data_IF_404091740142
#
_entry.id   IF_404091740142
#
_cell.length_a   1.000
_cell.length_b   1.000
_cell.length_c   1.000
_cell.angle_alpha   90.00
_cell.angle_beta   90.00
_cell.angle_gamma   90.00
#
_symmetry.space_group_name_H-M   'P 1'
#
loop_
_entity.id
_entity.type
_entity.pdbx_description
1 polymer ?
#
# COMPACT_ATOMS: atom_id res chain seq x y z
N UNK A 1 2.75 19.03 -2.69
CA UNK A 1 1.95 18.81 -3.73
C UNK A 1 2.07 18.85 -5.30
N UNK A 2 2.64 20.47 -5.46
CA UNK A 2 3.14 20.59 -6.64
C UNK A 2 2.27 21.15 -7.53
N UNK A 3 0.50 21.78 -6.85
CA UNK A 3 -0.42 21.93 -7.63
C UNK A 3 -1.66 20.83 -7.68
N UNK A 4 -1.10 19.48 -7.65
CA UNK A 4 -1.91 18.47 -7.57
C UNK A 4 -2.99 17.99 -6.57
N UNK A 5 -4.61 17.67 -6.94
CA UNK A 5 -5.79 17.33 -6.28
C UNK A 5 -5.09 16.77 -5.18
N UNK A 6 -6.05 17.37 -3.96
CA UNK A 6 -5.60 16.07 -2.73
C UNK A 6 -5.80 14.84 -3.16
N UNK A 7 -5.83 13.53 -2.06
CA UNK A 7 -6.23 12.10 -1.75
C UNK A 7 -6.25 11.48 -3.30
N UNK A 8 -5.75 11.57 -4.29
CA UNK A 8 -5.28 10.85 -5.56
C UNK A 8 -3.71 10.67 -4.84
N UNK A 9 -2.88 10.22 -4.37
CA UNK A 9 -2.12 9.65 -4.18
C UNK A 9 -0.87 9.57 -5.38
N UNK A 10 -1.02 10.16 -6.67
CA UNK A 10 0.24 10.09 -7.39
C UNK A 10 1.06 10.76 -7.26
N UNK A 11 1.43 12.12 -7.14
CA UNK A 11 2.91 12.56 -6.66
C UNK A 11 3.61 11.75 -4.93
N UNK A 12 3.01 10.56 -4.22
CA UNK A 12 3.64 9.90 -3.62
C UNK A 12 4.03 8.66 -4.75
N UNK A 13 2.98 8.26 -5.07
CA UNK A 13 3.63 7.19 -5.44
C UNK A 13 4.51 7.49 -6.77
N UNK A 14 4.54 8.44 -7.20
CA UNK A 14 5.88 8.87 -8.19
C UNK A 14 7.30 9.36 -7.27
N UNK A 15 7.20 9.73 -5.99
CA UNK A 15 8.17 9.64 -5.36
C UNK A 15 8.98 8.74 -4.89
N UNK A 16 8.21 7.52 -4.62
CA UNK A 16 8.50 6.81 -3.93
C UNK A 16 8.85 5.50 -5.38
N UNK A 17 8.30 5.33 -6.41
CA UNK A 17 8.85 4.61 -7.88
C UNK A 17 10.60 5.74 -8.04
N UNK A 18 10.66 7.29 -7.66
CA UNK A 18 12.08 7.51 -8.12
C UNK A 18 13.11 7.73 -6.92
N UNK A 19 12.77 6.93 -5.80
CA UNK A 19 13.78 6.84 -4.63
C UNK A 19 14.84 6.10 -5.08
N UNK A 20 16.08 6.13 -4.67
CA UNK A 20 17.06 5.49 -4.49
C UNK A 20 16.95 4.72 -3.31
N UNK A 21 17.13 3.65 -3.37
CA UNK A 21 17.27 2.80 -1.80
C UNK A 21 18.16 2.38 -1.93
N UNK A 22 18.64 2.71 -0.06
CA UNK A 22 20.21 1.63 0.08
C UNK A 22 20.62 0.31 -0.40
N UNK A 23 21.57 0.24 -0.04
CA UNK A 23 22.12 -1.11 -0.42
C UNK A 23 21.63 -1.95 0.77
N UNK A 24 21.35 -3.06 0.61
CA UNK A 24 20.95 -3.94 1.74
C UNK A 24 19.20 -4.77 2.05
N UNK A 25 19.17 -4.70 3.54
CA UNK A 25 17.93 -5.58 3.28
C UNK A 25 16.57 -4.10 3.44
N UNK A 26 15.52 -4.17 3.24
CA UNK A 26 14.25 -2.80 3.03
C UNK A 26 13.38 -3.51 3.50
N UNK A 27 12.91 -2.89 4.79
CA UNK A 27 11.65 -3.33 5.15
C UNK A 27 10.66 -1.63 5.05
N UNK A 28 9.46 -2.16 4.59
CA UNK A 28 8.66 -1.30 3.77
C UNK A 28 7.15 -1.08 5.02
N UNK A 29 6.83 -0.06 5.22
CA UNK A 29 5.46 -0.30 5.88
C UNK A 29 4.92 1.16 5.45
N UNK A 30 3.36 0.97 4.62
CA UNK A 30 2.86 1.64 3.76
C UNK A 30 1.30 2.10 4.47
N UNK A 31 0.48 2.90 4.74
CA UNK A 31 -0.53 3.61 5.29
C UNK A 31 -0.69 4.69 4.64
N UNK A 32 -2.46 4.59 4.40
CA UNK A 32 -3.17 5.79 3.46
C UNK A 32 -4.04 5.63 2.55
N UNK A 33 -4.37 6.01 1.52
CA UNK A 33 -5.15 6.05 0.41
C UNK A 33 -5.09 4.43 -0.23
N UNK A 34 -5.93 3.90 -0.20
CA UNK A 34 -5.79 2.18 -0.75
C UNK A 34 -5.35 1.95 -2.15
N UNK A 35 -6.06 3.00 -3.00
CA UNK A 35 -5.32 2.55 -3.91
C UNK A 35 -3.63 2.72 -4.23
N UNK A 36 -3.39 4.04 -3.78
CA UNK A 36 -2.04 4.36 -3.50
C UNK A 36 -1.36 3.62 -2.80
N UNK A 37 -1.69 2.66 -1.79
CA UNK A 37 -1.06 1.44 -0.95
C UNK A 37 -1.00 0.35 -1.94
N UNK A 38 -1.78 0.15 -2.44
CA UNK A 38 -1.71 -0.88 -3.33
C UNK A 38 -0.94 -1.11 -4.50
N UNK A 39 -0.91 0.62 -5.03
CA UNK A 39 -0.31 0.49 -6.15
C UNK A 39 1.59 1.03 -5.99
N UNK A 40 1.97 0.97 -4.68
CA UNK A 40 3.50 0.87 -3.90
C UNK A 40 3.77 -0.41 -3.46
N UNK A 41 2.41 -0.91 -2.84
CA UNK A 41 2.91 -2.78 -2.59
C UNK A 41 3.55 -3.48 -4.15
N UNK A 42 2.50 -2.80 -5.26
CA UNK A 42 2.79 -4.38 -6.16
C UNK A 42 4.09 -3.29 -6.78
N UNK A 43 4.77 -2.17 -6.92
CA UNK A 43 6.23 -1.80 -7.23
C UNK A 43 7.01 -2.39 -6.25
N UNK A 44 6.70 -2.41 -5.00
CA UNK A 44 8.13 -2.36 -4.15
C UNK A 44 8.11 -3.83 -4.23
N UNK A 45 7.14 -4.78 -4.61
CA UNK A 45 7.04 -6.57 -4.71
C UNK A 45 7.91 -7.03 -5.97
N UNK A 46 6.74 -6.83 -6.98
CA UNK A 46 6.82 -7.14 -8.09
C UNK A 46 8.00 -6.23 -8.68
N UNK A 47 8.00 -5.08 -8.68
CA UNK A 47 8.99 -4.46 -9.65
C UNK A 47 10.47 -4.45 -8.93
N UNK A 48 10.25 -4.03 -8.08
CA UNK A 48 11.29 -3.61 -7.14
C UNK A 48 12.30 -5.42 -6.72
N UNK A 49 11.18 -6.30 -6.38
CA UNK A 49 11.67 -7.76 -6.20
C UNK A 49 11.66 -7.85 -4.10
N UNK A 50 11.68 -6.59 -3.74
CA UNK A 50 11.26 -6.77 -2.27
C UNK A 50 10.76 -8.35 -1.76
N UNK A 51 11.30 -8.93 -0.66
CA UNK A 51 10.15 -10.08 -0.35
C UNK A 51 8.93 -9.63 0.15
N UNK A 52 7.72 -9.83 -0.11
CA UNK A 52 6.43 -10.29 0.55
C UNK A 52 6.47 -9.34 1.88
N UNK A 53 7.51 -10.17 2.52
CA UNK A 53 7.51 -10.42 4.34
C UNK A 53 7.70 -9.34 4.79
N UNK A 54 8.64 -8.63 3.93
CA UNK A 54 9.81 -7.30 3.98
C UNK A 54 8.72 -6.17 3.90
N UNK A 55 7.40 -5.99 3.59
CA UNK A 55 6.69 -5.22 3.22
C UNK A 55 5.23 -5.07 3.36
N UNK A 56 4.94 -4.31 4.75
CA UNK A 56 3.89 -4.48 5.80
C UNK A 56 2.98 -3.50 5.02
N UNK A 57 1.48 -2.94 5.10
CA UNK A 57 0.54 -2.17 4.46
C UNK A 57 -0.72 -2.26 4.95
N UNK A 58 -1.33 -1.27 5.05
CA UNK A 58 -2.75 -0.67 5.39
C UNK A 58 -3.17 0.17 4.51
N UNK A 59 -4.26 -0.54 4.09
CA UNK A 59 -5.47 0.75 3.08
C UNK A 59 -6.85 1.89 3.88
N UNK A 60 -5.90 2.53 4.88
CA UNK A 60 -6.93 3.49 5.96
C UNK A 60 -8.11 4.00 5.18
N UNK A 61 -8.13 4.87 4.05
CA UNK A 61 -9.05 5.22 3.31
C UNK A 61 -9.10 5.49 2.07
N UNK A 62 -10.45 5.76 1.03
CA UNK A 62 -10.59 5.91 -0.13
C UNK A 62 -11.21 7.18 -0.12
N UNK A 63 -10.91 7.48 -1.58
CA UNK A 63 -10.82 9.04 -1.87
C UNK A 63 -12.69 8.98 -2.09
N UNK A 64 -12.97 8.90 -2.72
CA UNK A 64 -15.01 8.02 -3.41
C UNK A 64 -15.87 7.30 -2.28
N UNK A 65 -15.33 7.05 -0.84
CA UNK A 65 -15.79 6.36 -0.06
C UNK A 65 -15.38 7.35 1.69
N UNK A 66 -16.67 7.04 2.58
CA UNK A 66 -17.05 7.51 3.74
C UNK A 66 -16.96 5.76 4.70
N UNK A 67 -15.99 6.22 5.63
CA UNK A 67 -15.97 4.90 6.63
C UNK A 67 -16.90 3.83 6.85
N UNK A 68 -18.16 4.70 6.39
CA UNK A 68 -19.88 4.00 6.86
C UNK A 68 -19.88 3.41 5.32
N UNK A 69 -19.62 3.61 4.44
CA UNK A 69 -19.91 3.10 2.81
C UNK A 69 -19.57 1.62 3.17
N UNK A 70 -19.89 0.73 2.37
CA UNK A 70 -19.77 -0.57 2.08
C UNK A 70 -18.08 -0.66 1.67
N UNK A 71 -17.26 -1.80 2.00
CA UNK A 71 -15.92 -1.73 1.64
C UNK A 71 -15.49 -2.31 0.69
N UNK A 72 -14.99 -2.31 -0.05
CA UNK A 72 -14.53 -2.77 -2.04
C UNK A 72 -14.35 -4.20 -1.50
N UNK A 73 -14.08 -5.46 -2.68
CA UNK A 73 -13.76 -6.22 -3.11
C UNK A 73 -12.60 -6.11 -2.86
N UNK A 74 -11.62 -5.27 -3.21
CA UNK A 74 -10.38 -5.07 -2.80
C UNK A 74 -10.08 -4.87 -1.17
N UNK A 75 -10.43 -4.13 -0.59
CA UNK A 75 -10.37 -3.76 0.70
C UNK A 75 -10.83 -5.47 1.31
N UNK A 76 -11.64 -6.10 1.02
CA UNK A 76 -12.51 -7.56 1.55
C UNK A 76 -11.02 -8.54 1.39
N UNK A 77 -10.61 -8.84 0.37
CA UNK A 77 -9.39 -9.19 -0.08
C UNK A 77 -8.33 -9.12 0.75
N UNK A 78 -7.94 -7.72 0.60
CA UNK A 78 -6.65 -7.39 2.24
C UNK A 78 -7.24 -7.58 3.58
N UNK A 79 -8.01 -7.78 3.27
CA UNK A 79 -8.70 -7.95 5.27
C UNK A 79 -8.32 -9.59 5.34
N UNK A 80 -8.86 -10.38 4.18
CA UNK A 80 -8.54 -11.75 4.15
C UNK A 80 -7.15 -11.91 4.15
N UNK A 81 -6.40 -11.50 3.20
CA UNK A 81 -4.87 -11.53 3.40
C UNK A 81 -4.52 -11.21 4.57
N UNK A 82 -4.51 -10.56 5.21
CA UNK A 82 -3.93 -9.92 6.70
C UNK A 82 -4.56 -10.90 7.95
N UNK A 83 -5.85 -12.24 7.62
CA UNK A 83 -6.26 -12.90 8.50
C UNK A 83 -5.72 -13.91 8.41
N UNK A 84 -5.00 -14.40 6.85
CA UNK A 84 -4.34 -15.37 6.70
C UNK A 84 -2.80 -15.48 7.26
N UNK A 85 -2.21 -14.46 7.12
CA UNK A 85 -1.15 -14.21 7.48
C UNK A 85 -0.77 -13.87 9.08
N UNK A 86 -1.54 -13.49 10.05
CA UNK A 86 -2.12 -13.35 11.29
C UNK A 86 -2.27 -15.12 11.82
N UNK A 87 -3.22 -15.87 11.28
CA UNK A 87 -3.23 -17.19 11.52
C UNK A 87 -2.15 -18.19 11.47
N UNK A 88 -1.00 -17.67 10.19
CA UNK A 88 0.25 -18.49 9.73
C UNK A 88 1.09 -18.25 11.01
N UNK A 89 0.67 -17.06 12.44
CA UNK A 89 1.68 -17.07 13.62
C UNK A 89 1.36 -17.32 14.80
N UNK A 90 0.15 -18.20 14.48
CA UNK A 90 -0.48 -19.04 15.95
C UNK A 90 0.04 -21.02 15.65
#
# INVERSE_FOLDING_TARGET
RGGAPAGRGGPLVAAVRAAEFPAGSVLAWLGGEAGAVRALRRHLVEERGLDKRSVHFSGYWRLDLAQDDAPTEEDLAEARERLSDAADLT
#
